data_IF_984244009379
#
_entry.id   IF_984244009379
#
_cell.length_a   1.000
_cell.length_b   1.000
_cell.length_c   1.000
_cell.angle_alpha   90.00
_cell.angle_beta   90.00
_cell.angle_gamma   90.00
#
_symmetry.space_group_name_H-M   'P 1'
#
loop_
_entity.id
_entity.type
_entity.pdbx_description
1 polymer ?
#
# COMPACT_ATOMS: atom_id res chain seq x y z
N UNK A 1 -10.31 -5.27 0.74
CA UNK A 1 -9.21 -5.06 0.46
C UNK A 1 -8.79 -3.84 -0.67
N UNK A 2 -10.15 -3.13 -1.34
CA UNK A 2 -10.51 -2.36 -2.00
C UNK A 2 -9.58 -0.93 -2.52
N UNK A 3 -9.47 -0.59 -0.67
CA UNK A 3 -9.06 0.68 -0.29
C UNK A 3 -7.60 0.52 -0.86
N UNK A 4 -6.82 -0.49 -0.78
CA UNK A 4 -5.08 -0.54 -1.65
C UNK A 4 -5.21 -0.83 -2.83
N UNK A 5 -6.26 -1.39 -3.14
CA UNK A 5 -6.27 -2.04 -4.56
C UNK A 5 -5.20 -0.58 -5.31
N UNK A 6 -5.87 0.44 -5.32
CA UNK A 6 -5.87 1.43 -6.22
C UNK A 6 -3.95 1.96 -6.22
N UNK A 7 -3.40 1.87 -4.33
CA UNK A 7 -2.14 2.12 -4.17
C UNK A 7 -1.39 0.97 -5.35
N UNK A 8 -1.77 -0.71 -4.75
CA UNK A 8 -1.13 -1.39 -5.59
C UNK A 8 -1.16 -1.47 -7.17
N UNK A 9 -1.86 -1.13 -7.25
CA UNK A 9 -1.95 -1.03 -9.10
C UNK A 9 -1.12 0.21 -9.92
N UNK A 10 -1.50 1.12 -8.80
CA UNK A 10 -0.19 2.54 -9.05
C UNK A 10 1.20 1.84 -9.02
N UNK A 11 1.42 1.27 -8.32
CA UNK A 11 2.72 0.87 -7.86
C UNK A 11 3.18 -0.25 -8.92
N UNK A 12 2.43 -1.25 -9.12
CA UNK A 12 2.19 -2.05 -10.70
C UNK A 12 2.43 -1.50 -12.34
N UNK A 13 1.77 -0.18 -12.06
CA UNK A 13 2.19 0.49 -13.18
C UNK A 13 3.28 1.27 -13.23
N UNK A 14 4.08 1.53 -12.28
CA UNK A 14 5.68 2.10 -12.17
C UNK A 14 6.80 1.33 -12.37
N UNK A 15 6.54 -0.10 -11.86
CA UNK A 15 6.71 -1.55 -12.19
C UNK A 15 6.98 -1.43 -14.25
N UNK A 16 6.20 -2.00 -14.24
CA UNK A 16 5.40 -2.13 -15.69
C UNK A 16 6.65 -1.08 -16.83
N UNK A 17 6.45 0.25 -16.10
CA UNK A 17 7.03 1.60 -16.89
C UNK A 17 8.47 1.50 -16.83
N UNK A 18 9.23 0.68 -15.42
CA UNK A 18 10.54 0.80 -15.10
C UNK A 18 10.78 -0.35 -15.89
N UNK A 19 10.44 -1.07 -16.52
CA UNK A 19 11.37 -2.62 -17.34
C UNK A 19 11.22 -2.15 -18.86
N UNK A 20 10.83 -0.56 -19.07
CA UNK A 20 10.98 -0.08 -20.65
C UNK A 20 11.35 1.03 -20.59
N UNK A 21 11.76 1.92 -19.38
CA UNK A 21 12.18 3.05 -19.94
C UNK A 21 13.28 3.64 -17.89
N UNK A 22 13.86 4.58 -17.83
CA UNK A 22 14.53 5.03 -16.61
C UNK A 22 13.58 5.63 -15.50
N UNK A 23 14.02 5.60 -14.63
CA UNK A 23 13.51 5.74 -13.50
C UNK A 23 13.05 7.22 -13.64
N UNK A 24 13.84 8.55 -14.07
CA UNK A 24 13.85 9.57 -14.26
C UNK A 24 12.20 9.92 -15.25
N UNK A 25 12.02 9.11 -16.42
CA UNK A 25 11.22 9.72 -17.53
C UNK A 25 9.82 9.14 -17.14
N UNK A 26 9.54 8.14 -15.78
CA UNK A 26 8.64 7.71 -14.99
C UNK A 26 7.66 8.51 -14.94
N UNK A 27 7.72 9.87 -13.79
CA UNK A 27 6.94 10.98 -13.71
C UNK A 27 6.33 12.21 -15.02
N UNK A 28 7.00 11.49 -16.13
CA UNK A 28 6.84 12.08 -17.02
C UNK A 28 5.25 11.40 -17.91
N UNK A 29 5.40 10.42 -17.63
CA UNK A 29 4.34 9.28 -17.90
C UNK A 29 3.07 9.79 -17.54
N UNK A 30 1.61 9.89 -18.36
CA UNK A 30 0.24 9.86 -17.75
C UNK A 30 -0.50 9.21 -16.51
N UNK A 31 -1.01 9.67 -15.53
CA UNK A 31 -1.25 8.95 -14.50
C UNK A 31 -0.05 8.24 -13.50
N UNK A 32 1.19 8.93 -13.94
CA UNK A 32 2.06 8.25 -12.70
C UNK A 32 3.03 9.65 -12.75
N UNK A 33 2.41 10.90 -12.64
CA UNK A 33 2.79 12.30 -12.05
C UNK A 33 3.25 12.17 -10.62
N UNK A 34 4.14 13.20 -10.22
CA UNK A 34 3.71 13.50 -8.50
C UNK A 34 3.07 13.35 -8.27
N UNK A 35 1.64 14.31 -8.73
CA UNK A 35 0.48 14.95 -8.73
C UNK A 35 -0.45 13.16 -8.26
N UNK A 36 -0.49 12.85 -9.20
CA UNK A 36 -0.64 11.27 -9.03
C UNK A 36 -0.67 10.82 -7.86
N UNK A 37 0.98 10.22 -8.15
CA UNK A 37 1.24 9.75 -6.73
C UNK A 37 0.62 10.50 -5.49
N UNK A 38 0.50 11.72 -5.56
CA UNK A 38 0.47 12.46 -4.00
C UNK A 38 -1.59 12.49 -4.04
N UNK A 39 -2.17 12.02 -5.30
CA UNK A 39 -3.56 11.91 -5.09
C UNK A 39 -4.10 10.58 -4.95
N UNK A 40 -3.21 9.75 -5.55
CA UNK A 40 -3.33 8.30 -4.86
C UNK A 40 -2.91 7.82 -3.03
N UNK A 41 -1.57 8.13 -2.85
CA UNK A 41 -1.18 8.16 -1.61
C UNK A 41 -1.94 8.69 -0.78
N UNK A 42 -2.52 9.49 -0.63
CA UNK A 42 -3.96 10.10 0.07
C UNK A 42 -4.90 9.51 -0.28
N UNK A 43 -5.68 9.34 -0.86
CA UNK A 43 -6.74 8.77 -1.29
C UNK A 43 -6.43 7.14 -0.71
N UNK A 44 -5.75 6.18 -0.73
CA UNK A 44 -5.66 5.25 -0.19
C UNK A 44 -5.32 4.75 0.87
N UNK A 45 -4.14 6.14 1.78
CA UNK A 45 -3.80 5.93 3.00
C UNK A 45 -4.71 6.68 4.12
N UNK A 46 -5.77 7.51 3.62
CA UNK A 46 -6.42 8.37 4.49
C UNK A 46 -7.76 7.36 5.24
N UNK A 47 -7.78 7.90 6.48
CA UNK A 47 -8.58 6.46 7.22
C UNK A 47 -7.89 5.28 7.19
N UNK A 48 -6.60 5.19 7.41
CA UNK A 48 -6.03 3.93 7.06
C UNK A 48 -6.19 2.79 8.33
N UNK A 49 -6.35 3.11 9.68
CA UNK A 49 -7.31 3.12 10.98
C UNK A 49 -8.41 2.44 10.67
N UNK A 50 -9.47 3.28 10.01
CA UNK A 50 -10.91 2.46 9.66
C UNK A 50 -10.90 1.39 9.13
N UNK A 51 -10.12 1.55 7.70
CA UNK A 51 -9.91 0.53 6.76
C UNK A 51 -9.67 -0.78 7.34
N UNK A 52 -8.56 -0.90 8.08
CA UNK A 52 -7.60 -1.53 8.66
C UNK A 52 -8.76 -2.36 9.79
N UNK A 53 -9.62 -2.15 10.56
CA UNK A 53 -10.78 -2.07 11.13
C UNK A 53 -11.40 -2.92 10.22
N UNK A 54 -11.70 -2.53 9.23
CA UNK A 54 -13.18 -3.28 8.25
C UNK A 54 -12.81 -4.23 7.53
N UNK A 55 -11.17 -4.59 7.64
CA UNK A 55 -10.56 -5.45 6.97
C UNK A 55 -10.82 -6.26 8.36
N UNK A 56 -10.25 -6.37 9.27
CA UNK A 56 -9.85 -7.06 10.76
C UNK A 56 -11.49 -8.10 10.52
N UNK A 57 -12.77 -7.37 10.77
CA UNK A 57 -13.85 -7.29 10.86
C UNK A 57 -14.28 -8.46 9.97
N UNK A 58 -14.25 -8.06 8.72
CA UNK A 58 -14.32 -8.37 7.66
C UNK A 58 -13.94 -10.23 7.59
N UNK A 59 -12.37 -10.17 8.08
CA UNK A 59 -11.95 -11.65 8.16
C UNK A 59 -12.90 -12.03 9.25
N UNK A 60 -12.94 -11.64 10.49
CA UNK A 60 -13.87 -12.88 11.32
C UNK A 60 -14.83 -12.85 10.72
N UNK A 61 -16.02 -12.19 10.14
CA UNK A 61 -17.33 -12.61 9.91
C UNK A 61 -17.50 -13.42 8.73
N UNK A 62 -16.38 -13.88 7.67
CA UNK A 62 -15.85 -14.90 6.63
C UNK A 62 -15.52 -16.42 7.66
N UNK A 63 -15.51 -16.13 8.90
CA UNK A 63 -14.70 -17.34 9.22
C UNK A 63 -15.53 -18.03 10.00
N UNK A 64 -15.35 -19.84 9.56
CA UNK A 64 -16.51 -20.38 10.72
C UNK A 64 -15.65 -20.85 11.52
N UNK A 65 -14.16 -20.83 12.01
CA UNK A 65 -12.95 -20.46 12.96
C UNK A 65 -12.16 -19.40 13.60
N UNK A 66 -12.84 -19.22 14.21
CA UNK A 66 -12.33 -18.07 15.04
C UNK A 66 -11.24 -18.48 15.86
N UNK A 67 -10.58 -18.97 15.55
CA UNK A 67 -9.26 -19.51 16.50
C UNK A 67 -8.14 -19.60 15.43
N UNK A 68 -8.49 -19.08 13.92
CA UNK A 68 -7.77 -19.33 13.04
C UNK A 68 -7.23 -17.47 12.80
N UNK A 69 -8.34 -16.32 13.43
CA UNK A 69 -8.45 -15.11 13.17
C UNK A 69 -6.87 -14.57 13.55
N UNK A 70 -6.72 -14.95 14.70
CA UNK A 70 -5.04 -14.48 14.69
C UNK A 70 -3.99 -14.55 14.00
N UNK A 71 -3.95 -15.78 13.86
CA UNK A 71 -2.43 -16.34 12.51
C UNK A 71 -2.87 -15.77 11.16
N UNK A 72 -4.21 -15.47 10.61
CA UNK A 72 -4.23 -15.16 9.18
C UNK A 72 -4.67 -13.52 9.86
N UNK A 73 -4.84 -12.96 10.61
CA UNK A 73 -4.39 -11.49 10.51
C UNK A 73 -2.91 -11.45 10.59
N UNK A 74 -2.33 -11.92 11.09
CA UNK A 74 -0.76 -11.64 11.14
C UNK A 74 -0.25 -11.81 9.92
N UNK A 75 -0.78 -12.97 8.96
CA UNK A 75 -0.47 -13.03 7.89
C UNK A 75 -0.77 -12.09 7.01
N UNK A 76 -1.73 -11.40 6.82
CA UNK A 76 -2.63 -10.03 6.08
C UNK A 76 -1.96 -9.11 6.45
N UNK A 77 -0.96 -8.45 7.65
CA UNK A 77 -0.59 -7.32 8.10
C UNK A 77 0.97 -7.82 7.39
N UNK A 78 2.21 -8.93 7.29
CA UNK A 78 2.76 -9.01 6.44
C UNK A 78 2.78 -9.11 5.48
N UNK A 79 1.82 -9.52 4.51
CA UNK A 79 1.96 -9.27 3.09
C UNK A 79 1.32 -7.94 2.71
N UNK A 80 0.43 -7.16 3.03
CA UNK A 80 0.33 -5.86 3.24
C UNK A 80 1.86 -5.02 3.26
N UNK A 81 2.40 -5.28 4.39
CA UNK A 81 3.48 -4.54 4.85
C UNK A 81 4.44 -4.64 3.44
N UNK A 82 4.80 -6.23 3.64
CA UNK A 82 5.35 -6.21 2.41
C UNK A 82 5.50 -5.82 1.15
N UNK A 83 4.37 -5.55 0.45
CA UNK A 83 3.63 -4.93 -1.13
C UNK A 83 4.06 -2.97 -0.60
N UNK A 84 3.73 -2.47 0.82
CA UNK A 84 4.17 -1.49 0.90
C UNK A 84 5.45 -1.02 0.98
N UNK A 85 6.11 -2.04 1.74
CA UNK A 85 7.77 -1.70 1.58
C UNK A 85 8.54 -1.12 0.16
N UNK A 86 7.80 -2.46 -0.55
CA UNK A 86 8.39 -2.51 -2.33
C UNK A 86 7.60 -1.25 -2.62
N UNK A 87 6.53 -0.55 -2.83
CA UNK A 87 5.68 0.54 -2.73
C UNK A 87 6.77 1.90 -2.59
N UNK A 88 7.38 1.65 -1.27
CA UNK A 88 8.17 3.09 -0.43
C UNK A 88 9.57 2.83 -1.42
N UNK A 89 10.18 1.83 -1.76
CA UNK A 89 11.65 1.48 -2.40
C UNK A 89 11.02 2.26 -4.08
N UNK A 90 10.49 1.70 -4.94
CA UNK A 90 9.79 2.36 -6.07
C UNK A 90 9.50 3.92 -6.20
N UNK A 91 8.28 4.35 -5.19
CA UNK A 91 8.34 5.94 -4.51
C UNK A 91 9.99 6.44 -4.63
N UNK A 92 10.80 5.85 -3.74
CA UNK A 92 12.31 6.97 -3.52
C UNK A 92 13.17 6.71 -4.80
N UNK A 93 12.78 5.79 -5.57
CA UNK A 93 13.64 5.57 -6.94
C UNK A 93 12.94 6.51 -7.73
N UNK A 94 12.03 6.87 -7.85
CA UNK A 94 11.17 7.40 -9.26
C UNK A 94 10.94 8.96 -8.91
N UNK A 95 10.15 9.20 -7.42
CA UNK A 95 9.87 10.65 -6.67
C UNK A 95 10.80 10.89 -5.70
N UNK A 96 12.11 10.81 -6.04
CA UNK A 96 12.89 11.11 -4.71
C UNK A 96 13.05 12.45 -4.08
N UNK A 97 11.54 13.54 -4.14
CA UNK A 97 11.35 14.79 -3.40
C UNK A 97 10.25 14.64 -2.74
N UNK A 98 9.76 13.63 -3.17
CA UNK A 98 8.23 12.84 -2.64
C UNK A 98 8.68 12.23 -0.83
N UNK A 99 7.40 12.66 -0.40
CA UNK A 99 7.51 12.01 1.32
C UNK A 99 6.28 11.02 1.45
N UNK A 100 6.45 10.25 1.88
CA UNK A 100 4.79 8.86 2.01
C UNK A 100 5.52 8.78 3.31
N UNK A 101 4.42 7.67 4.00
CA UNK A 101 4.80 6.96 5.27
C UNK A 101 5.46 6.08 5.21
N UNK A 102 6.26 6.11 5.99
CA UNK A 102 7.38 5.12 6.41
C UNK A 102 6.83 3.56 6.64
N UNK A 103 7.49 2.77 6.16
CA UNK A 103 7.00 1.09 5.99
C UNK A 103 6.88 0.97 8.05
N UNK A 104 7.71 1.74 8.64
CA UNK A 104 7.35 1.33 10.48
C UNK A 104 6.05 2.51 10.78
N UNK A 105 6.02 3.19 10.40
CA UNK A 105 4.33 4.06 10.65
C UNK A 105 3.33 2.82 10.14
N UNK A 106 3.42 1.97 9.19
CA UNK A 106 2.32 1.76 8.54
C UNK A 106 2.04 0.40 10.02
N UNK A 107 3.45 0.01 10.00
CA UNK A 107 3.48 -1.39 10.63
C UNK A 107 3.12 -1.05 12.57
N UNK A 108 3.46 0.50 13.24
CA UNK A 108 2.43 0.69 14.13
C UNK A 108 1.15 0.76 13.86
N UNK A 109 0.60 1.49 12.97
CA UNK A 109 -0.91 1.38 12.89
C UNK A 109 -1.56 -0.25 13.00
N UNK A 110 -0.61 -1.12 12.10
CA UNK A 110 -1.43 -2.31 12.01
C UNK A 110 -1.12 -3.05 13.41
N UNK A 111 -0.66 -2.97 14.46
CA UNK A 111 0.04 -3.24 15.53
C UNK A 111 -0.71 -2.93 16.93
N UNK A 112 -1.55 -1.76 16.34
CA UNK A 112 -2.43 -0.95 17.49
C UNK A 112 -3.95 -1.55 17.47
N UNK A 113 -4.20 -2.59 16.10
CA UNK A 113 -5.31 -3.68 15.92
C UNK A 113 -5.26 -4.85 16.79
#
# INVERSE_FOLDING_TARGET
MQQFERLFQFARRIEDLLSVMTPEEVPFQIGVSKADLRKVVKSSLSGVDKSITAMYKKLQKNMTSEELLPSLWEKCKGEFLDKYASFVQLVVKVYPTETIPAVQEMGQLLASM
#
